data_IF_415602286514
#
_entry.id   IF_415602286514
#
_cell.length_a   1.000
_cell.length_b   1.000
_cell.length_c   1.000
_cell.angle_alpha   90.00
_cell.angle_beta   90.00
_cell.angle_gamma   90.00
#
_symmetry.space_group_name_H-M   'P 1'
#
loop_
_entity.id
_entity.type
_entity.pdbx_description
1 polymer ?
#
# COMPACT_ATOMS: atom_id res chain seq x y z
N UNK A 1 16.32 -35.31 12.13
CA UNK A 1 14.98 -34.21 12.77
C UNK A 1 14.42 -33.40 11.51
N UNK A 2 13.60 -33.41 11.08
CA UNK A 2 12.56 -33.46 10.05
C UNK A 2 11.31 -32.18 9.66
N UNK A 3 11.51 -31.53 8.53
CA UNK A 3 10.25 -31.40 7.65
C UNK A 3 10.72 -30.79 6.46
N UNK A 4 10.01 -31.78 5.39
CA UNK A 4 8.77 -32.16 4.75
C UNK A 4 8.61 -31.13 3.70
N UNK A 5 9.00 -31.59 2.49
CA UNK A 5 8.82 -31.22 0.99
C UNK A 5 9.96 -30.26 0.58
N UNK A 6 10.89 -30.24 -0.24
CA UNK A 6 10.80 -31.27 -1.04
C UNK A 6 11.38 -30.36 -2.27
N UNK A 7 11.21 -29.15 -2.47
CA UNK A 7 11.82 -28.52 -3.54
C UNK A 7 13.09 -27.47 -3.38
N UNK A 8 14.22 -27.69 -3.58
CA UNK A 8 15.41 -27.45 -3.47
C UNK A 8 15.49 -25.61 -3.97
N UNK A 9 15.34 -25.01 -3.17
CA UNK A 9 15.41 -23.46 -3.07
C UNK A 9 16.21 -23.02 -4.36
N UNK A 10 16.12 -22.52 -5.65
CA UNK A 10 16.79 -22.83 -6.62
C UNK A 10 17.74 -21.53 -6.62
N UNK A 11 19.24 -21.85 -6.15
CA UNK A 11 20.14 -20.61 -5.81
C UNK A 11 19.84 -19.62 -7.24
N UNK A 12 19.76 -18.61 -6.45
CA UNK A 12 19.56 -17.01 -7.14
C UNK A 12 19.94 -16.94 -8.74
N UNK A 13 21.38 -17.73 -8.71
CA UNK A 13 21.69 -17.61 -9.89
C UNK A 13 21.34 -18.41 -11.20
N UNK A 14 20.59 -19.43 -10.61
CA UNK A 14 19.68 -20.90 -11.49
C UNK A 14 18.18 -19.84 -11.85
N UNK A 15 17.62 -19.34 -11.18
CA UNK A 15 16.48 -18.93 -11.37
C UNK A 15 17.20 -17.34 -12.23
N UNK A 16 18.03 -16.88 -12.35
CA UNK A 16 18.56 -15.61 -13.79
C UNK A 16 18.56 -16.37 -15.02
N UNK A 17 19.48 -17.13 -14.51
CA UNK A 17 20.06 -17.74 -15.86
C UNK A 17 18.98 -18.82 -16.90
N UNK A 18 18.03 -18.89 -15.83
CA UNK A 18 16.27 -19.77 -16.84
C UNK A 18 15.89 -18.46 -16.86
N UNK A 19 15.35 -17.77 -16.23
CA UNK A 19 14.86 -16.78 -16.74
C UNK A 19 15.54 -16.27 -17.89
N UNK A 20 16.84 -15.54 -18.07
CA UNK A 20 17.83 -14.97 -19.14
C UNK A 20 17.12 -16.35 -20.85
N UNK A 21 17.43 -17.60 -20.21
CA UNK A 21 17.08 -18.50 -21.52
C UNK A 21 15.62 -18.27 -22.10
N UNK A 22 15.15 -18.03 -20.79
CA UNK A 22 13.20 -17.88 -21.71
C UNK A 22 13.34 -16.75 -22.23
N UNK A 23 13.91 -15.85 -22.01
CA UNK A 23 13.82 -14.22 -22.45
C UNK A 23 14.21 -14.61 -24.29
N UNK A 24 15.54 -14.86 -23.69
CA UNK A 24 16.18 -15.34 -25.14
C UNK A 24 15.50 -15.87 -26.38
N UNK A 25 14.14 -17.12 -25.90
CA UNK A 25 13.13 -17.81 -26.70
C UNK A 25 11.99 -17.00 -27.43
N UNK A 26 11.86 -16.15 -26.13
CA UNK A 26 10.78 -15.32 -26.52
C UNK A 26 11.25 -14.03 -27.14
N UNK A 27 12.24 -13.74 -27.14
CA UNK A 27 12.99 -11.86 -28.10
C UNK A 27 12.13 -10.98 -27.40
N UNK A 28 12.62 -11.13 -25.90
CA UNK A 28 12.15 -10.16 -25.23
C UNK A 28 10.98 -10.17 -23.84
N UNK A 29 11.32 -9.63 -22.81
CA UNK A 29 9.92 -9.93 -21.64
C UNK A 29 9.71 -8.48 -20.60
N UNK A 30 8.65 -8.11 -20.41
CA UNK A 30 8.65 -7.21 -19.29
C UNK A 30 8.72 -8.06 -17.75
N UNK A 31 9.22 -7.44 -17.31
CA UNK A 31 9.20 -8.02 -16.05
C UNK A 31 8.87 -6.80 -15.24
N UNK A 32 7.20 -6.77 -14.19
CA UNK A 32 6.73 -6.28 -13.40
C UNK A 32 6.99 -6.72 -11.74
N UNK A 33 7.59 -5.61 -11.30
CA UNK A 33 7.67 -6.06 -9.50
C UNK A 33 7.24 -4.69 -8.82
N UNK A 34 5.93 -4.80 -7.95
CA UNK A 34 5.25 -3.88 -7.44
C UNK A 34 5.85 -4.26 -5.77
N UNK A 35 5.71 -3.30 -5.51
CA UNK A 35 6.32 -2.75 -4.08
C UNK A 35 7.30 -3.58 -3.54
N UNK A 36 8.44 -3.10 -4.18
CA UNK A 36 9.69 -4.09 -3.80
C UNK A 36 10.05 -4.27 -2.27
N UNK A 37 9.86 -2.80 -1.76
CA UNK A 37 10.24 -2.90 -0.73
C UNK A 37 9.59 -3.31 0.87
N UNK A 38 8.26 -4.11 0.35
CA UNK A 38 7.24 -4.82 0.96
C UNK A 38 7.89 -6.44 1.26
N UNK A 39 9.20 -6.79 0.15
CA UNK A 39 9.08 -7.87 0.03
C UNK A 39 10.50 -8.33 1.22
N UNK A 40 10.38 -9.14 1.90
CA UNK A 40 11.02 -10.33 3.21
C UNK A 40 12.48 -10.04 2.44
N UNK A 41 12.69 -10.86 1.55
CA UNK A 41 13.98 -11.15 0.92
C UNK A 41 14.55 -9.93 0.24
N UNK A 42 14.31 -8.68 0.20
CA UNK A 42 15.03 -7.86 -0.62
C UNK A 42 15.85 -7.77 -0.89
N UNK A 43 17.04 -8.40 -0.37
CA UNK A 43 18.42 -7.91 -0.33
C UNK A 43 18.87 -8.91 -1.57
N UNK A 44 18.07 -10.35 -1.65
CA UNK A 44 18.22 -11.21 -2.82
C UNK A 44 17.58 -10.83 -3.58
N UNK A 45 16.25 -9.99 -3.91
CA UNK A 45 15.79 -9.88 -5.26
C UNK A 45 16.54 -8.58 -5.69
N UNK A 46 17.17 -7.71 -4.82
CA UNK A 46 17.77 -6.15 -5.48
C UNK A 46 19.27 -6.89 -6.31
N UNK A 47 19.53 -7.87 -5.96
CA UNK A 47 20.90 -8.51 -6.47
C UNK A 47 19.92 -9.61 -7.91
N UNK A 48 18.95 -10.05 -7.61
CA UNK A 48 18.69 -10.47 -9.03
C UNK A 48 17.99 -9.60 -10.00
N UNK A 49 17.65 -8.40 -9.40
CA UNK A 49 17.06 -7.34 -10.18
C UNK A 49 18.53 -6.75 -11.01
N UNK A 50 19.48 -6.52 -10.34
CA UNK A 50 20.75 -5.79 -10.80
C UNK A 50 21.16 -6.90 -11.39
N UNK A 51 21.38 -8.29 -11.53
CA UNK A 51 21.77 -9.52 -12.24
C UNK A 51 21.20 -9.01 -13.35
N UNK A 52 19.67 -9.16 -13.46
CA UNK A 52 19.09 -9.38 -15.12
C UNK A 52 19.42 -7.94 -15.92
N UNK A 53 19.24 -6.50 -14.96
CA UNK A 53 19.35 -5.59 -15.89
C UNK A 53 20.55 -5.10 -15.85
N UNK A 54 21.72 -5.59 -15.37
CA UNK A 54 23.04 -5.74 -16.27
C UNK A 54 23.59 -6.93 -17.23
N UNK A 55 22.57 -7.69 -17.57
CA UNK A 55 22.80 -8.97 -18.39
C UNK A 55 22.74 -8.09 -19.67
N UNK A 56 23.78 -8.62 -20.64
CA UNK A 56 23.57 -8.15 -21.93
C UNK A 56 22.62 -9.74 -22.44
N UNK A 57 22.11 -10.74 -21.81
CA UNK A 57 21.58 -12.20 -22.20
C UNK A 57 20.74 -11.91 -21.85
N UNK A 58 19.38 -11.54 -23.11
CA UNK A 58 17.90 -10.87 -23.50
C UNK A 58 17.11 -9.66 -23.43
N UNK A 59 16.12 -9.36 -24.03
CA UNK A 59 15.82 -7.99 -24.10
C UNK A 59 15.02 -7.84 -22.83
N UNK A 60 14.92 -7.84 -21.76
CA UNK A 60 14.49 -7.49 -20.40
C UNK A 60 14.02 -6.03 -20.03
N UNK A 61 12.41 -5.57 -19.96
CA UNK A 61 12.33 -3.75 -19.90
C UNK A 61 11.72 -4.60 -18.11
N UNK A 62 12.10 -3.83 -17.13
CA UNK A 62 11.76 -4.03 -15.48
C UNK A 62 11.16 -2.61 -15.26
N UNK A 63 9.95 -2.85 -14.62
CA UNK A 63 9.36 -1.86 -13.99
C UNK A 63 9.23 -2.22 -12.68
N UNK A 64 9.22 -1.26 -12.09
CA UNK A 64 9.42 -1.51 -10.66
C UNK A 64 8.72 -0.49 -9.69
N UNK A 65 7.77 -0.59 -8.72
CA UNK A 65 7.63 0.23 -7.97
C UNK A 65 8.24 -0.20 -6.09
N UNK A 66 8.51 1.05 -5.46
CA UNK A 66 9.55 0.75 -4.34
C UNK A 66 9.11 2.33 -3.56
N UNK A 67 9.36 1.88 -2.03
CA UNK A 67 9.23 3.41 -0.88
C UNK A 67 10.85 3.65 -1.59
N UNK A 68 11.19 5.11 -1.37
CA UNK A 68 12.46 4.94 -1.70
C UNK A 68 12.97 5.15 0.04
N UNK A 69 13.30 4.31 0.26
CA UNK A 69 14.54 4.09 0.94
C UNK A 69 15.96 3.50 0.63
N UNK A 70 17.00 3.88 1.91
CA UNK A 70 18.50 4.65 1.32
C UNK A 70 18.58 3.03 0.39
N UNK A 71 18.79 1.74 1.38
CA UNK A 71 19.39 0.34 1.01
C UNK A 71 18.97 0.32 -0.40
N UNK A 72 17.63 0.67 -0.81
CA UNK A 72 17.12 0.43 -2.31
C UNK A 72 17.33 1.39 -3.24
N UNK A 73 17.18 2.73 -3.01
CA UNK A 73 17.82 3.51 -3.68
C UNK A 73 19.62 3.14 -4.13
N UNK A 74 20.13 3.09 -2.85
CA UNK A 74 21.77 2.71 -3.15
C UNK A 74 21.86 1.74 -4.50
N UNK A 75 20.94 1.05 -4.71
CA UNK A 75 20.86 -0.36 -5.99
C UNK A 75 20.33 -0.02 -7.01
N UNK A 76 19.33 0.58 -6.91
CA UNK A 76 18.49 0.82 -7.87
C UNK A 76 19.26 2.48 -8.60
N UNK A 77 19.42 3.57 -8.15
CA UNK A 77 19.48 4.49 -8.84
C UNK A 77 20.66 4.52 -9.59
N UNK A 78 21.70 3.54 -9.65
CA UNK A 78 22.72 3.64 -10.91
C UNK A 78 21.96 2.83 -11.78
N UNK A 79 21.06 1.90 -11.84
CA UNK A 79 20.41 1.04 -12.92
C UNK A 79 19.24 1.80 -13.50
N UNK A 80 18.35 2.87 -12.82
CA UNK A 80 17.76 3.55 -13.38
C UNK A 80 17.58 3.88 -14.60
N UNK A 81 16.74 3.74 -15.79
CA UNK A 81 16.75 4.61 -17.06
C UNK A 81 15.31 5.58 -16.88
N UNK A 82 14.54 5.61 -16.85
CA UNK A 82 13.59 6.49 -16.11
C UNK A 82 12.91 6.14 -15.00
N UNK A 83 12.91 7.28 -14.39
CA UNK A 83 12.47 7.37 -12.65
C UNK A 83 10.99 8.24 -13.06
N UNK A 84 9.67 7.89 -12.45
CA UNK A 84 8.56 8.33 -12.12
C UNK A 84 8.57 9.00 -10.77
N UNK A 85 9.84 8.66 -10.06
CA UNK A 85 9.70 9.47 -8.36
C UNK A 85 9.07 11.16 -9.03
N UNK A 86 7.87 11.16 -8.23
CA UNK A 86 7.25 12.57 -8.50
C UNK A 86 7.69 13.64 -8.88
N UNK A 87 7.42 14.59 -9.73
CA UNK A 87 7.35 15.65 -10.15
C UNK A 87 6.56 16.42 -8.82
N UNK A 88 7.81 16.83 -7.78
CA UNK A 88 7.10 16.82 -6.01
C UNK A 88 6.18 18.34 -6.44
N UNK A 89 6.41 19.02 -7.54
CA UNK A 89 5.36 20.43 -7.98
C UNK A 89 4.45 19.81 -8.08
N UNK A 90 3.90 18.88 -8.95
CA UNK A 90 2.83 18.16 -10.16
C UNK A 90 1.95 17.86 -8.86
N UNK A 91 2.58 16.84 -7.48
CA UNK A 91 1.46 16.34 -7.01
C UNK A 91 0.55 16.83 -5.75
N UNK A 92 1.25 18.14 -5.05
CA UNK A 92 0.23 18.76 -4.13
C UNK A 92 -0.95 19.72 -5.61
N UNK A 93 -0.42 19.89 -6.44
CA UNK A 93 -1.41 20.60 -7.92
C UNK A 93 -2.31 19.41 -7.84
N UNK A 94 -2.10 18.20 -8.02
CA UNK A 94 -3.28 16.95 -8.38
C UNK A 94 -3.93 16.56 -7.18
N UNK A 95 -3.59 16.74 -6.06
CA UNK A 95 -3.96 16.62 -4.42
C UNK A 95 -5.31 17.93 -4.11
N UNK A 96 -4.91 18.90 -4.59
CA UNK A 96 -5.61 19.84 -4.53
C UNK A 96 -6.70 20.29 -5.79
N UNK A 97 -6.79 19.67 -6.83
CA UNK A 97 -7.81 18.90 -7.91
C UNK A 97 -8.34 17.97 -7.48
N UNK A 98 -8.12 17.25 -6.82
CA UNK A 98 -8.54 15.77 -5.71
C UNK A 98 -9.76 16.26 -4.58
N UNK A 99 -9.18 16.85 -3.66
CA UNK A 99 -9.76 17.78 -2.84
C UNK A 99 -11.07 18.92 -2.99
N UNK A 100 -10.32 19.84 -3.92
CA UNK A 100 -11.91 20.07 -4.57
C UNK A 100 -13.31 19.50 -5.20
N UNK A 101 -12.79 18.61 -5.94
CA UNK A 101 -13.53 18.04 -6.31
C UNK A 101 -14.20 16.86 -5.49
N UNK A 102 -13.33 16.24 -4.48
CA UNK A 102 -13.95 15.67 -3.50
C UNK A 102 -15.25 16.74 -2.17
N UNK A 103 -14.79 17.70 -2.19
CA UNK A 103 -15.40 18.34 -0.90
C UNK A 103 -16.83 18.82 -1.90
N UNK A 104 -16.59 19.19 -2.94
CA UNK A 104 -17.62 19.74 -4.10
C UNK A 104 -19.05 18.55 -4.47
N UNK A 105 -18.12 17.38 -4.66
CA UNK A 105 -19.12 16.28 -4.95
C UNK A 105 -19.68 15.09 -3.69
N UNK A 106 -19.67 15.45 -2.63
CA UNK A 106 -19.39 14.53 -1.97
C UNK A 106 -20.63 14.88 -1.18
N UNK A 107 -21.72 14.10 -1.19
CA UNK A 107 -23.11 14.64 0.08
C UNK A 107 -22.80 15.21 1.19
N UNK A 108 -22.29 14.75 2.08
CA UNK A 108 -21.46 15.22 3.33
C UNK A 108 -21.02 16.19 3.75
N UNK A 109 -19.73 16.84 2.67
CA UNK A 109 -19.02 17.86 2.07
C UNK A 109 -19.53 19.11 1.88
N UNK A 110 -20.30 18.59 0.74
CA UNK A 110 -21.03 19.91 -0.41
C UNK A 110 -22.15 20.68 0.55
N UNK A 111 -22.50 20.10 1.43
CA UNK A 111 -23.03 20.31 2.29
C UNK A 111 -23.21 22.10 3.02
N UNK A 112 -21.75 22.41 3.15
CA UNK A 112 -20.81 22.95 3.50
C UNK A 112 -20.72 24.58 3.09
N UNK A 113 -21.08 25.39 3.82
CA UNK A 113 -20.36 26.82 3.06
C UNK A 113 -19.22 27.11 2.88
N UNK A 114 -19.43 27.93 1.68
CA UNK A 114 -17.74 27.55 0.72
C UNK A 114 -16.92 28.58 1.76
N UNK A 115 -17.05 28.72 2.70
CA UNK A 115 -15.59 29.24 3.45
C UNK A 115 -15.09 27.79 3.85
N UNK A 116 -16.37 27.08 4.52
CA UNK A 116 -15.99 25.87 5.23
C UNK A 116 -15.11 24.69 4.49
N UNK A 117 -15.30 24.89 3.47
CA UNK A 117 -15.00 24.04 2.10
C UNK A 117 -13.80 24.54 2.11
N UNK A 118 -13.62 26.12 1.84
CA UNK A 118 -11.41 26.29 1.52
C UNK A 118 -11.44 26.28 2.64
N UNK A 119 -11.94 25.99 4.16
CA UNK A 119 -10.97 25.46 5.27
C UNK A 119 -10.57 24.25 5.42
N UNK A 120 -11.47 23.23 4.98
CA UNK A 120 -10.99 22.20 4.47
C UNK A 120 -10.34 21.71 3.48
N UNK A 121 -10.61 22.33 2.71
CA UNK A 121 -9.30 22.25 1.38
C UNK A 121 -8.22 22.41 1.77
N UNK A 122 -7.96 23.12 2.53
CA UNK A 122 -6.66 24.51 2.78
C UNK A 122 -5.97 23.46 3.99
N UNK A 123 -6.50 22.94 4.96
CA UNK A 123 -6.14 22.08 5.67
C UNK A 123 -5.53 20.89 5.24
N UNK A 124 -5.97 20.64 4.32
CA UNK A 124 -5.76 18.71 3.80
C UNK A 124 -4.72 19.12 2.81
N UNK A 125 -5.10 20.14 2.20
CA UNK A 125 -3.49 20.23 1.16
C UNK A 125 -2.57 20.55 1.67
N UNK A 126 -2.00 21.40 2.91
CA UNK A 126 -1.01 21.34 3.86
C UNK A 126 -0.65 20.39 4.37
N UNK A 127 -1.79 19.69 5.07
CA UNK A 127 -1.45 18.22 5.83
C UNK A 127 -1.22 17.23 4.91
N UNK A 128 -1.09 16.86 3.75
CA UNK A 128 -1.19 15.75 2.97
C UNK A 128 0.13 15.32 2.59
N UNK A 129 1.20 16.35 2.51
CA UNK A 129 2.59 15.89 2.12
C UNK A 129 2.77 14.78 0.92
N UNK A 130 2.38 15.21 0.20
CA UNK A 130 2.74 14.40 -1.14
C UNK A 130 1.17 12.63 -0.97
N UNK A 131 0.06 12.52 -0.15
CA UNK A 131 -0.25 11.33 -0.05
C UNK A 131 -1.82 11.55 0.14
N UNK A 132 -2.74 11.03 -1.18
CA UNK A 132 -3.47 10.63 -1.23
C UNK A 132 -4.77 10.35 -0.46
N UNK A 133 -3.47 9.34 0.17
CA UNK A 133 -4.22 7.99 1.18
C UNK A 133 -4.70 8.94 2.39
N UNK A 134 -3.62 9.69 2.58
CA UNK A 134 -3.92 10.44 4.17
C UNK A 134 -5.13 11.46 3.89
N UNK A 135 -5.25 12.32 2.66
CA UNK A 135 -6.51 13.24 2.71
C UNK A 135 -7.75 12.39 2.39
N UNK A 136 -7.61 11.21 1.44
CA UNK A 136 -8.89 10.45 1.59
C UNK A 136 -10.06 10.20 3.26
N UNK A 137 -8.72 9.82 4.17
CA UNK A 137 -9.11 9.47 5.30
C UNK A 137 -9.97 10.41 6.16
N UNK A 138 -9.09 11.65 5.93
CA UNK A 138 -9.57 12.99 6.46
C UNK A 138 -10.98 13.58 5.74
N UNK A 139 -11.46 13.26 4.87
CA UNK A 139 -12.19 13.63 3.69
C UNK A 139 -13.40 12.31 4.44
N UNK A 140 -12.98 11.11 4.93
CA UNK A 140 -14.21 10.16 5.54
C UNK A 140 -14.34 10.87 6.50
N UNK A 141 -13.43 11.57 7.60
CA UNK A 141 -13.52 11.52 8.78
C UNK A 141 -14.06 13.12 8.85
N UNK A 142 -14.22 13.69 8.31
CA UNK A 142 -14.77 15.34 8.33
C UNK A 142 -16.48 14.94 7.84
N UNK A 143 -17.07 14.00 6.83
CA UNK A 143 -17.44 13.83 5.97
C UNK A 143 -18.54 13.19 7.43
N UNK A 144 -18.46 12.61 8.65
CA UNK A 144 -18.65 11.86 9.52
C UNK A 144 -19.29 13.22 10.37
N UNK A 145 -19.23 14.40 10.33
CA UNK A 145 -19.37 15.78 11.59
C UNK A 145 -20.52 15.89 11.04
N UNK A 146 -21.40 16.44 11.67
CA UNK A 146 -22.79 16.46 12.41
C UNK A 146 -23.16 18.17 12.10
N UNK A 147 -22.29 19.16 12.45
CA UNK A 147 -22.52 20.44 12.62
C UNK A 147 -20.84 20.83 12.57
N UNK A 148 -21.03 22.42 12.61
CA UNK A 148 -20.12 23.16 11.80
C UNK A 148 -19.22 23.15 13.55
N UNK A 149 -19.56 23.07 14.55
CA UNK A 149 -18.29 23.42 15.67
C UNK A 149 -17.99 21.99 15.62
N UNK A 150 -17.86 20.86 14.93
CA UNK A 150 -17.51 19.58 15.23
C UNK A 150 -16.53 19.39 14.02
N UNK A 151 -16.74 19.80 13.40
CA UNK A 151 -16.15 20.12 11.68
C UNK A 151 -15.06 20.88 11.96
N UNK A 152 -15.22 22.63 12.39
CA UNK A 152 -14.02 23.00 12.61
C UNK A 152 -13.34 22.50 14.17
N UNK A 153 -13.27 21.24 14.95
CA UNK A 153 -12.72 20.88 15.96
C UNK A 153 -12.13 19.94 14.97
N UNK A 154 -12.61 19.16 14.18
CA UNK A 154 -12.13 17.91 13.39
C UNK A 154 -10.49 18.57 12.86
N UNK A 155 -10.99 19.83 11.58
CA UNK A 155 -9.94 20.09 11.01
C UNK A 155 -8.65 20.98 11.43
N UNK A 156 -8.96 21.69 13.57
CA UNK A 156 -7.78 21.56 13.82
C UNK A 156 -7.13 20.55 14.29
N UNK A 157 -7.77 19.41 14.19
CA UNK A 157 -7.15 18.18 15.44
C UNK A 157 -6.58 16.90 14.23
N UNK A 158 -6.36 17.79 12.80
CA UNK A 158 -6.03 16.63 11.71
C UNK A 158 -4.77 15.99 12.13
N UNK A 159 -4.86 14.56 12.12
CA UNK A 159 -3.37 13.38 12.42
C UNK A 159 -2.52 14.47 11.76
N UNK A 160 -1.10 14.11 11.95
CA UNK A 160 -0.04 15.10 11.45
C UNK A 160 0.81 13.89 10.01
N UNK A 161 0.30 12.37 10.33
CA UNK A 161 0.91 11.28 9.60
C UNK A 161 -0.76 10.17 8.82
N UNK A 162 0.28 9.54 8.12
CA UNK A 162 -0.83 8.47 7.81
C UNK A 162 -0.70 7.24 8.79
N UNK A 163 0.80 7.12 9.49
CA UNK A 163 0.28 6.48 11.00
C UNK A 163 -0.25 6.84 11.72
N UNK A 164 -0.15 8.37 12.03
CA UNK A 164 -0.97 8.60 13.19
C UNK A 164 -2.46 8.23 12.70
N UNK A 165 -2.74 8.50 11.69
CA UNK A 165 -3.98 8.35 11.20
C UNK A 165 -4.93 6.87 11.26
N UNK A 166 -3.73 6.02 11.27
CA UNK A 166 -4.34 4.57 11.69
C UNK A 166 -4.22 4.18 12.95
N UNK A 167 -3.17 4.82 13.71
CA UNK A 167 -2.62 4.54 14.95
C UNK A 167 -4.47 5.12 15.74
N UNK A 168 -5.10 5.88 15.32
CA UNK A 168 -6.37 6.65 15.78
C UNK A 168 -7.64 5.91 15.04
N UNK A 169 -7.19 5.41 14.36
CA UNK A 169 -7.95 4.54 14.05
C UNK A 169 -8.62 2.83 14.55
N UNK A 170 -7.47 2.59 15.19
CA UNK A 170 -6.84 1.11 15.95
C UNK A 170 -7.22 1.87 17.28
N UNK A 171 -6.87 2.84 17.70
CA UNK A 171 -7.29 3.05 18.90
C UNK A 171 -8.88 3.45 19.33
N UNK A 172 -9.22 3.14 18.20
CA UNK A 172 -11.29 3.44 18.30
C UNK A 172 -11.96 1.85 18.13
N UNK A 173 -11.14 0.96 17.99
CA UNK A 173 -11.65 -0.53 17.97
C UNK A 173 -11.27 -1.16 19.69
N UNK A 174 -12.12 -1.53 20.27
CA UNK A 174 -12.32 -2.11 21.73
C UNK A 174 -10.81 -3.75 21.41
N UNK A 175 -10.62 -3.34 22.45
CA UNK A 175 -9.23 -4.31 22.57
C UNK A 175 -9.80 -5.60 22.54
N UNK A 176 -10.91 -6.37 22.92
CA UNK A 176 -11.46 -7.58 22.66
C UNK A 176 -11.79 -7.99 21.96
N UNK A 177 -11.66 -7.03 20.36
CA UNK A 177 -11.75 -7.12 19.37
C UNK A 177 -10.04 -7.31 18.47
N UNK A 178 -9.10 -7.23 19.32
CA UNK A 178 -7.86 -6.96 18.58
C UNK A 178 -7.68 -8.39 17.62
N UNK A 179 -8.00 -9.71 18.65
CA UNK A 179 -7.76 -10.69 17.70
C UNK A 179 -8.55 -10.80 16.07
N UNK A 180 -10.26 -10.40 16.16
CA UNK A 180 -10.84 -10.30 15.10
C UNK A 180 -9.62 -9.06 14.03
N UNK A 181 -9.27 -7.99 14.19
CA UNK A 181 -8.51 -7.19 13.67
C UNK A 181 -7.53 -7.48 12.94
N UNK A 182 -6.52 -8.02 13.43
CA UNK A 182 -4.99 -8.99 13.32
C UNK A 182 -5.67 -9.85 12.53
N UNK A 183 -6.83 -10.96 12.53
CA UNK A 183 -7.03 -12.11 11.88
C UNK A 183 -7.45 -11.24 10.35
N UNK A 184 -8.37 -10.24 10.25
CA UNK A 184 -9.06 -9.71 9.14
C UNK A 184 -7.98 -8.95 8.19
N UNK A 185 -7.06 -8.81 9.10
CA UNK A 185 -5.94 -7.71 8.25
C UNK A 185 -4.56 -8.28 7.74
N UNK A 186 -4.50 -9.96 8.21
CA UNK A 186 -3.39 -10.78 7.69
C UNK A 186 -4.17 -11.20 6.67
N UNK A 187 -5.75 -11.61 6.72
CA UNK A 187 -6.48 -12.08 5.61
C UNK A 187 -6.18 -11.32 4.27
N UNK A 188 -6.72 -9.94 4.54
CA UNK A 188 -6.75 -9.21 3.60
C UNK A 188 -5.07 -9.13 2.81
N UNK A 189 -4.39 -9.39 3.61
CA UNK A 189 -3.12 -9.07 2.89
C UNK A 189 -1.89 -9.85 2.27
N UNK A 190 -3.11 -11.19 2.53
CA UNK A 190 -2.73 -12.86 1.95
C UNK A 190 -3.22 -12.95 0.98
N UNK A 191 -5.10 -12.39 0.88
CA UNK A 191 -5.58 -13.45 0.62
C UNK A 191 -5.48 -12.89 -1.42
N UNK A 192 -5.46 -13.75 -2.03
CA UNK A 192 -5.08 -13.35 -3.69
C UNK A 192 -5.84 -12.65 -4.22
N UNK A 193 -7.20 -12.48 -3.62
CA UNK A 193 -8.62 -11.51 -4.38
C UNK A 193 -9.19 -10.65 -3.30
N UNK A 194 -9.48 -9.59 -3.51
CA UNK A 194 -10.19 -8.83 -2.29
C UNK A 194 -11.44 -9.55 -2.08
N UNK A 195 -11.17 -9.99 -0.08
CA UNK A 195 -12.33 -10.47 0.40
C UNK A 195 -13.25 -10.02 0.05
N UNK A 196 -14.49 -10.40 0.32
CA UNK A 196 -16.09 -10.34 0.71
C UNK A 196 -16.16 -9.75 2.00
N UNK A 197 -17.17 -9.04 2.84
CA UNK A 197 -17.52 -8.73 3.76
C UNK A 197 -17.96 -10.17 4.61
N UNK A 198 -18.51 -11.14 3.35
CA UNK A 198 -19.60 -12.08 3.75
C UNK A 198 -17.85 -13.32 4.30
N UNK A 199 -17.21 -13.41 3.24
CA UNK A 199 -15.96 -14.26 3.45
C UNK A 199 -15.07 -13.43 4.89
N UNK A 200 -14.87 -12.40 4.72
CA UNK A 200 -14.30 -12.18 6.14
C UNK A 200 -14.82 -12.64 7.43
N UNK A 201 -16.23 -12.18 7.42
CA UNK A 201 -16.93 -12.87 8.30
C UNK A 201 -17.13 -14.36 8.25
N UNK A 202 -16.89 -15.13 7.79
CA UNK A 202 -16.66 -16.72 7.41
C UNK A 202 -15.31 -17.00 8.09
N UNK A 203 -14.37 -16.36 8.00
CA UNK A 203 -12.85 -16.61 8.51
C UNK A 203 -12.61 -16.40 9.91
N UNK A 204 -13.30 -15.37 10.36
CA UNK A 204 -13.32 -15.10 11.63
C UNK A 204 -14.43 -16.24 12.56
N UNK A 205 -15.26 -16.88 11.94
CA UNK A 205 -16.12 -17.54 12.46
C UNK A 205 -15.19 -19.31 12.84
N UNK A 206 -13.78 -19.15 11.90
CA UNK A 206 -13.32 -20.48 11.74
C UNK A 206 -12.48 -20.45 13.37
N UNK A 207 -12.12 -21.37 14.60
CA UNK A 207 -11.30 -21.51 15.22
C UNK A 207 -9.92 -21.87 14.66
N UNK A 208 -9.19 -21.54 14.63
CA UNK A 208 -7.57 -21.97 13.71
C UNK A 208 -7.14 -22.83 14.87
N UNK A 209 -7.50 -22.74 16.38
CA UNK A 209 -6.53 -23.37 17.59
C UNK A 209 -7.09 -24.45 17.68
N UNK A 210 -8.12 -24.61 17.32
CA UNK A 210 -8.47 -26.00 17.07
C UNK A 210 -7.53 -27.69 17.23
N UNK A 211 -7.28 -28.01 18.22
CA UNK A 211 -6.43 -29.04 18.30
C UNK A 211 -6.54 -30.65 17.10
N UNK A 212 -7.98 -30.14 16.58
CA UNK A 212 -8.07 -31.57 15.64
C UNK A 212 -8.65 -31.66 14.46
N UNK A 213 -8.89 -30.15 13.81
CA UNK A 213 -8.95 -29.64 12.86
C UNK A 213 -10.19 -28.17 12.68
N UNK A 214 -9.79 -26.76 11.81
CA UNK A 214 -10.42 -25.72 11.91
C UNK A 214 -12.27 -25.98 11.71
N UNK A 215 -12.25 -25.31 13.13
CA UNK A 215 -14.02 -25.70 13.44
C UNK A 215 -14.49 -24.58 13.63
N UNK A 216 -15.95 -24.41 13.02
CA UNK A 216 -16.54 -23.08 13.53
C UNK A 216 -16.94 -22.98 15.17
N UNK A 217 -16.46 -21.63 15.33
CA UNK A 217 -16.78 -21.40 16.53
C UNK A 217 -17.99 -20.86 17.05
#
# INVERSE_FOLDING_TARGET
MATRHGLLQARTNHLVTVLEAIVQELGGAYLVLDALDECIDRDELLGIVQAIVTSSSGDFRVFLTSRQLPDIAAVLDPLVTVSLEAVAETVDRDIDLFVRHQVQSHPKLSRWQSEVQDEIRDSLVKGAGGMFRWVDCQLITLGKCLNLRNAKKAIKKLPTSLSETYRLAMARIDQDHWEYVVSTLTWLAVSPKPLEITEAVEILAVDFESKDWPAFA
#
